data_IF_973525295640
#
_entry.id   IF_973525295640
#
_cell.length_a   1.000
_cell.length_b   1.000
_cell.length_c   1.000
_cell.angle_alpha   90.00
_cell.angle_beta   90.00
_cell.angle_gamma   90.00
#
_symmetry.space_group_name_H-M   'P 1'
#
loop_
_entity.id
_entity.type
_entity.pdbx_description
1 polymer ?
#
# COMPACT_ATOMS: atom_id res chain seq x y z
N UNK A 1 -14.63 15.01 -6.87
CA UNK A 1 -13.54 14.46 -5.92
C UNK A 1 -13.70 13.54 -4.86
N UNK A 2 -13.15 12.15 -5.52
CA UNK A 2 -12.82 12.15 -3.77
C UNK A 2 -12.12 12.42 -3.18
N UNK A 3 -12.48 12.47 -1.83
CA UNK A 3 -12.07 12.73 -0.65
C UNK A 3 -10.08 11.52 -0.50
N UNK A 4 -9.01 12.26 -0.27
CA UNK A 4 -8.16 11.59 -0.54
C UNK A 4 -8.37 10.60 1.17
N UNK A 5 -9.13 9.33 1.46
CA UNK A 5 -9.32 8.82 2.57
C UNK A 5 -8.06 7.75 2.39
N UNK A 6 -7.33 7.36 3.83
CA UNK A 6 -6.66 6.08 4.04
C UNK A 6 -7.46 5.17 3.47
N UNK A 7 -6.90 3.90 2.78
CA UNK A 7 -5.71 3.90 2.16
C UNK A 7 -5.72 4.23 1.08
N UNK A 8 -4.67 4.60 0.23
CA UNK A 8 -4.31 5.35 -0.94
C UNK A 8 -4.57 4.57 -2.23
N UNK A 9 -3.90 3.14 -1.53
CA UNK A 9 -3.17 1.87 -2.89
C UNK A 9 -4.68 1.34 -3.08
N UNK A 10 -5.88 1.23 -2.13
CA UNK A 10 -7.15 0.74 -2.79
C UNK A 10 -8.37 1.41 -2.07
N UNK A 11 -8.85 2.08 -3.19
CA UNK A 11 -10.09 2.54 -3.43
C UNK A 11 -11.80 2.08 -2.70
N UNK A 12 -11.36 0.93 -3.24
CA UNK A 12 -12.21 -0.04 -2.55
C UNK A 12 -12.15 -0.29 -1.06
N UNK A 13 -10.90 -0.51 -0.52
CA UNK A 13 -10.94 -0.62 0.51
C UNK A 13 -11.41 0.78 1.55
N UNK A 14 -10.43 2.05 0.52
CA UNK A 14 -11.21 3.60 1.24
C UNK A 14 -12.65 4.29 1.32
N UNK A 15 -13.36 3.36 1.06
CA UNK A 15 -14.63 3.50 0.49
C UNK A 15 -15.40 2.55 2.02
N UNK A 16 -14.66 1.85 2.57
CA UNK A 16 -15.27 0.98 3.89
C UNK A 16 -15.50 1.90 4.70
N UNK A 17 -16.83 1.91 5.32
CA UNK A 17 -17.02 2.65 6.24
C UNK A 17 -16.59 2.61 8.37
N UNK A 18 -16.23 1.19 7.79
CA UNK A 18 -15.95 0.79 9.30
C UNK A 18 -14.32 0.58 9.80
N UNK A 19 -14.43 0.11 10.91
CA UNK A 19 -13.30 0.27 11.73
C UNK A 19 -12.07 -0.86 10.39
N UNK A 20 -12.61 -1.65 10.15
CA UNK A 20 -12.36 -3.06 8.72
C UNK A 20 -11.21 -2.11 8.01
N UNK A 21 -11.55 -0.87 7.74
CA UNK A 21 -10.58 -0.16 6.82
C UNK A 21 -9.26 0.06 6.89
N UNK A 22 -9.34 0.24 8.44
CA UNK A 22 -8.15 0.58 9.20
C UNK A 22 -6.96 -0.76 9.64
N UNK A 23 -7.56 -1.78 9.66
CA UNK A 23 -7.12 -2.87 9.95
C UNK A 23 -6.38 -3.24 9.25
N UNK A 24 -7.06 -3.58 7.90
CA UNK A 24 -7.06 -4.24 6.49
C UNK A 24 -5.79 -3.67 5.82
N UNK A 25 -6.10 -1.60 6.04
CA UNK A 25 -5.28 -0.90 5.37
C UNK A 25 -3.88 -0.70 6.28
N UNK A 26 -3.96 -1.20 7.26
CA UNK A 26 -2.45 -2.04 7.95
C UNK A 26 -1.80 -2.96 7.41
N UNK A 27 -2.83 -4.37 7.35
CA UNK A 27 -2.53 -5.15 6.97
C UNK A 27 -1.87 -5.41 5.61
N UNK A 28 -2.41 -4.59 4.41
CA UNK A 28 -2.35 -4.90 3.20
C UNK A 28 -1.00 -4.13 2.61
N UNK A 29 -0.62 -2.93 3.55
CA UNK A 29 0.35 -2.07 3.24
C UNK A 29 1.56 -2.56 2.29
N UNK A 30 1.85 -3.78 2.60
CA UNK A 30 3.47 -4.58 2.04
C UNK A 30 2.55 -5.14 1.23
N UNK A 31 1.36 -5.60 0.44
CA UNK A 31 0.77 -6.63 -0.22
C UNK A 31 0.91 -5.83 -1.26
N UNK A 32 2.09 -5.64 -2.24
CA UNK A 32 2.20 -4.43 -3.30
C UNK A 32 1.11 -5.01 -4.37
N UNK A 33 1.23 -6.22 -4.84
CA UNK A 33 1.14 -6.74 -5.66
C UNK A 33 -0.52 -6.54 -5.94
N UNK A 34 -1.43 -6.85 -4.93
CA UNK A 34 -2.56 -6.35 -4.35
C UNK A 34 -3.16 -4.89 -4.59
N UNK A 35 -2.65 -3.77 -5.22
CA UNK A 35 -2.21 -2.28 -4.92
C UNK A 35 -3.37 -2.34 -6.42
N UNK A 36 -3.85 -1.56 -6.43
CA UNK A 36 -5.07 -0.36 -7.34
C UNK A 36 -3.93 -0.34 -8.52
N UNK A 37 -3.79 -0.57 -9.65
CA UNK A 37 -3.07 0.07 -10.44
C UNK A 37 -1.46 -0.47 -10.68
N UNK A 38 -1.53 -1.54 -9.72
CA UNK A 38 0.12 -2.15 -10.27
C UNK A 38 0.41 -2.66 -11.05
N UNK A 39 1.62 -2.18 -11.61
CA UNK A 39 2.02 -3.28 -12.66
C UNK A 39 3.52 -3.95 -12.44
N UNK A 40 4.11 -4.64 -13.04
CA UNK A 40 5.05 -5.54 -12.81
C UNK A 40 6.62 -4.60 -12.26
N UNK A 41 6.72 -3.72 -13.33
CA UNK A 41 7.46 -3.12 -13.62
C UNK A 41 7.54 -2.13 -11.92
N UNK A 42 6.05 -1.82 -11.77
CA UNK A 42 6.46 -0.25 -10.84
C UNK A 42 6.38 -1.78 -9.26
N UNK A 43 6.15 -2.41 -9.46
CA UNK A 43 5.67 -3.63 -8.16
C UNK A 43 7.33 -3.96 -7.78
N UNK A 44 8.81 -3.94 -9.04
CA UNK A 44 9.71 -4.48 -8.22
C UNK A 44 10.55 -3.34 -8.22
N UNK A 45 10.35 -1.92 -8.77
CA UNK A 45 10.89 -0.82 -8.63
C UNK A 45 10.57 -0.25 -7.28
N UNK A 46 9.25 -0.76 -6.06
CA UNK A 46 8.74 -0.71 -5.24
C UNK A 46 9.60 -1.39 -4.21
N UNK A 47 9.74 -2.73 -4.63
CA UNK A 47 10.26 -3.76 -3.62
C UNK A 47 11.92 -3.37 -3.58
N UNK A 48 12.26 -3.00 -4.94
CA UNK A 48 13.71 -2.15 -4.67
C UNK A 48 14.33 -1.41 -3.71
N UNK A 49 13.80 -0.29 -3.66
CA UNK A 49 13.31 0.88 -3.02
C UNK A 49 13.16 0.47 -1.43
N UNK A 50 12.31 -0.54 -0.87
CA UNK A 50 11.95 -0.92 0.20
C UNK A 50 12.86 -1.62 0.76
N UNK A 51 13.93 -2.57 -0.04
CA UNK A 51 14.90 -3.08 0.34
C UNK A 51 16.68 -2.00 0.70
N UNK A 52 16.51 -0.63 -0.17
CA UNK A 52 17.31 0.26 0.62
C UNK A 52 16.94 1.27 2.15
N UNK A 53 15.52 1.07 1.83
CA UNK A 53 14.85 2.00 3.25
C UNK A 53 15.23 0.68 4.24
N UNK A 54 15.24 -0.84 4.26
CA UNK A 54 15.63 -2.10 5.62
C UNK A 54 16.91 -1.70 5.98
N UNK A 55 17.77 -2.06 4.94
CA UNK A 55 19.10 -1.97 5.19
C UNK A 55 19.29 -0.75 5.72
N UNK A 56 18.80 0.57 5.36
CA UNK A 56 19.29 1.98 6.24
C UNK A 56 18.51 1.78 8.09
N UNK A 57 17.65 0.84 8.21
CA UNK A 57 17.19 0.82 9.15
C UNK A 57 18.05 -0.34 10.37
N UNK A 58 18.71 -1.39 9.42
CA UNK A 58 19.59 -2.77 9.89
C UNK A 58 20.92 -2.25 10.37
N UNK A 59 21.32 -1.27 9.12
CA UNK A 59 22.62 -0.59 9.60
C UNK A 59 22.58 0.73 10.75
#
# INVERSE_FOLDING_TARGET
MATKLFPKFSQGLAQDPTTRRIWYGLAMAHDFESHDGMTEENLYQKIFASHFGQLFITL
#
